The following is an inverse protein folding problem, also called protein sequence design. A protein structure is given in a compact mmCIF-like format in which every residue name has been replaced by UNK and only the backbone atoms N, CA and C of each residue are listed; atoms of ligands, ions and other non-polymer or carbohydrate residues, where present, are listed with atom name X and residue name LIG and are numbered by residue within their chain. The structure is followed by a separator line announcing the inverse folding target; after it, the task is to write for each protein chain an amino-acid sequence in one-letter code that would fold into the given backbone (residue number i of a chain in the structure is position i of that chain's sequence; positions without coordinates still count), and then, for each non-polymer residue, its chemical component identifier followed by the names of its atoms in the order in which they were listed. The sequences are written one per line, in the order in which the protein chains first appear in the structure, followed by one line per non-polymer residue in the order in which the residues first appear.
data_IF_370945293383
#
_entry.id   IF_370945293383
#
_cell.length_a   1.000
_cell.length_b   1.000
_cell.length_c   1.000
_cell.angle_alpha   90.00
_cell.angle_beta   90.00
_cell.angle_gamma   90.00
#
_symmetry.space_group_name_H-M   'P 1'
#
loop_
_entity.id
_entity.type
_entity.pdbx_description
1 polymer ?
#
# COMPACT_ATOMS: atom_id res chain seq x y z
N UNK A 1 31.81 -29.32 26.38
CA UNK A 1 31.16 -30.00 24.98
C UNK A 1 30.54 -28.24 24.31
N UNK A 2 31.77 -27.64 23.59
CA UNK A 2 31.55 -26.27 23.33
C UNK A 2 30.35 -26.68 22.12
N UNK A 3 29.17 -25.59 21.65
CA UNK A 3 28.43 -25.85 20.99
C UNK A 3 28.76 -25.08 19.82
N UNK A 4 29.50 -25.47 18.81
CA UNK A 4 29.93 -24.66 17.73
C UNK A 4 28.54 -24.29 17.22
N UNK A 5 28.61 -22.90 17.06
CA UNK A 5 27.76 -21.47 16.35
C UNK A 5 28.28 -21.21 15.17
N UNK A 6 27.25 -22.75 14.75
CA UNK A 6 27.27 -22.67 13.00
C UNK A 6 26.75 -21.14 12.30
N UNK A 7 27.31 -20.08 11.89
CA UNK A 7 26.90 -18.67 11.29
C UNK A 7 26.61 -19.76 9.87
N UNK A 8 25.76 -19.38 9.92
CA UNK A 8 24.61 -19.80 8.43
C UNK A 8 24.53 -18.44 7.86
N UNK A 9 25.98 -19.21 6.54
CA UNK A 9 26.44 -17.82 5.78
C UNK A 9 24.88 -17.48 4.28
N UNK A 10 24.57 -16.07 4.99
CA UNK A 10 23.89 -15.37 4.53
C UNK A 10 24.17 -15.60 2.37
N UNK A 11 23.12 -16.44 1.82
CA UNK A 11 23.33 -16.85 0.50
C UNK A 11 23.71 -15.50 -0.74
N UNK A 12 24.81 -15.67 -1.21
CA UNK A 12 24.63 -14.52 -1.93
C UNK A 12 23.93 -14.10 -3.04
N UNK A 13 23.72 -13.01 -3.45
CA UNK A 13 22.71 -12.61 -4.23
C UNK A 13 22.51 -13.33 -5.32
N UNK A 14 23.13 -13.72 -6.34
CA UNK A 14 23.48 -14.71 -7.47
C UNK A 14 22.77 -16.08 -6.61
N UNK A 15 23.34 -17.04 -5.51
CA UNK A 15 22.42 -17.65 -5.26
C UNK A 15 20.46 -17.82 -4.99
N UNK A 16 20.41 -16.33 -4.18
CA UNK A 16 19.16 -16.23 -3.79
C UNK A 16 18.06 -16.07 -5.26
N UNK A 17 18.85 -15.39 -6.57
CA UNK A 17 17.93 -15.52 -7.76
C UNK A 17 18.04 -16.84 -8.34
N UNK A 18 18.96 -17.97 -8.38
CA UNK A 18 18.55 -18.89 -8.54
C UNK A 18 16.99 -20.04 -8.37
N UNK A 19 17.19 -19.80 -6.66
CA UNK A 19 16.10 -19.90 -6.27
C UNK A 19 14.54 -19.75 -6.35
N UNK A 20 14.05 -18.31 -6.19
CA UNK A 20 12.95 -17.77 -6.75
C UNK A 20 12.91 -16.31 -6.26
N UNK A 21 13.10 -15.34 -7.44
CA UNK A 21 12.86 -14.10 -7.17
C UNK A 21 12.13 -13.12 -6.33
N UNK A 22 10.60 -13.83 -5.90
CA UNK A 22 9.73 -13.62 -5.42
C UNK A 22 10.40 -14.18 -3.95
N UNK A 23 11.48 -13.95 -2.94
CA UNK A 23 11.08 -14.38 -1.36
C UNK A 23 10.55 -13.66 -0.40
N UNK A 24 10.29 -12.01 -1.22
CA UNK A 24 10.06 -10.89 -0.02
C UNK A 24 9.52 -10.02 -0.81
N UNK A 25 8.42 -9.23 -0.15
CA UNK A 25 7.77 -8.09 -0.84
C UNK A 25 8.34 -6.57 0.17
N UNK A 26 9.41 -6.01 -0.67
CA UNK A 26 10.59 -4.85 0.07
C UNK A 26 9.68 -3.68 0.12
N UNK A 27 9.08 -3.42 -0.66
CA UNK A 27 8.49 -2.07 -0.76
C UNK A 27 7.84 -1.41 0.67
N UNK A 28 7.33 -2.20 1.92
CA UNK A 28 7.28 -1.71 2.95
C UNK A 28 8.35 -1.72 3.71
N UNK A 29 9.46 -1.39 3.64
CA UNK A 29 10.66 -1.36 5.22
C UNK A 29 10.44 -0.55 6.35
N UNK A 30 10.68 -1.21 7.65
CA UNK A 30 10.89 -2.13 7.72
C UNK A 30 9.54 -3.36 7.94
N UNK A 31 9.33 -4.58 7.30
CA UNK A 31 8.14 -5.59 7.64
C UNK A 31 7.31 -5.40 8.70
N UNK A 32 6.29 -5.27 8.45
CA UNK A 32 5.39 -5.49 9.77
C UNK A 32 5.39 -6.65 11.07
N UNK A 33 5.80 -7.46 10.91
CA UNK A 33 6.89 -8.29 11.81
C UNK A 33 8.16 -7.99 12.33
N UNK A 34 8.44 -7.16 12.32
CA UNK A 34 9.48 -5.86 13.32
C UNK A 34 9.00 -5.38 13.95
N UNK A 35 7.21 -4.85 13.90
CA UNK A 35 6.69 -4.25 14.95
C UNK A 35 6.68 -5.51 16.27
N UNK A 36 6.77 -4.32 17.27
CA UNK A 36 6.48 -5.29 18.75
C UNK A 36 5.66 -4.08 20.02
N UNK A 37 5.78 -4.05 20.82
CA UNK A 37 5.40 -3.28 21.76
C UNK A 37 6.49 -2.65 22.17
N UNK A 38 5.92 -0.98 22.79
CA UNK A 38 6.96 -0.37 22.74
C UNK A 38 7.12 0.13 23.96
N UNK A 39 8.32 -0.21 24.72
CA UNK A 39 8.10 -0.16 26.33
C UNK A 39 9.60 0.90 26.52
N UNK A 40 9.56 1.76 27.14
CA UNK A 40 7.72 2.51 27.82
C UNK A 40 7.19 3.20 26.57
N UNK A 41 5.94 3.08 26.17
CA UNK A 41 5.29 3.74 25.30
C UNK A 41 5.52 4.70 24.75
N UNK A 42 5.65 5.51 23.61
CA UNK A 42 5.95 7.15 23.19
C UNK A 42 4.71 7.82 23.43
N UNK A 43 4.64 9.08 23.89
CA UNK A 43 4.15 10.07 23.38
C UNK A 43 4.25 10.50 21.75
N UNK A 44 2.90 10.75 21.65
CA UNK A 44 2.30 10.95 19.80
C UNK A 44 3.55 12.29 19.97
N UNK A 45 2.91 13.43 20.48
CA UNK A 45 3.71 14.50 20.43
C UNK A 45 5.08 14.69 20.43
N UNK A 46 5.87 13.87 21.69
CA UNK A 46 7.50 13.82 20.85
C UNK A 46 7.83 13.32 20.07
N UNK A 47 6.81 12.25 19.27
CA UNK A 47 7.24 11.45 18.54
C UNK A 47 7.30 12.86 17.13
N UNK A 48 6.05 13.39 17.26
CA UNK A 48 6.10 14.41 15.64
C UNK A 48 6.91 15.42 16.11
N UNK A 49 6.92 15.55 17.66
CA UNK A 49 7.88 17.07 17.65
C UNK A 49 9.27 17.44 16.94
N UNK A 50 10.33 16.74 15.96
CA UNK A 50 11.24 16.67 15.85
C UNK A 50 10.70 16.52 14.06
N UNK A 51 9.38 16.18 13.60
CA UNK A 51 9.24 15.65 12.01
C UNK A 51 8.93 17.35 11.48
N UNK A 52 8.84 17.60 10.19
CA UNK A 52 8.44 17.98 9.64
C UNK A 52 7.32 17.57 9.36
N UNK A 53 6.59 18.41 9.43
CA UNK A 53 5.02 18.66 9.59
C UNK A 53 4.23 19.86 8.33
N UNK A 54 4.83 20.09 7.75
CA UNK A 54 4.68 21.22 6.27
C UNK A 54 3.85 20.00 5.12
N UNK A 55 3.92 18.78 4.99
CA UNK A 55 3.78 18.63 3.67
C UNK A 55 3.16 16.65 4.52
N UNK A 56 2.37 16.51 5.30
CA UNK A 56 1.77 15.11 5.75
C UNK A 56 1.13 14.35 4.93
N UNK A 57 1.32 13.07 4.74
CA UNK A 57 0.54 12.39 4.14
C UNK A 57 -0.71 11.64 5.10
N UNK A 58 -1.64 12.00 5.10
CA UNK A 58 -2.79 11.13 6.19
C UNK A 58 -3.38 9.96 5.45
N UNK A 59 -3.40 8.98 5.84
CA UNK A 59 -3.75 7.88 5.50
C UNK A 59 -5.04 7.52 6.48
N UNK A 60 -6.50 6.96 6.14
CA UNK A 60 -7.67 6.63 6.88
C UNK A 60 -7.82 5.25 6.10
N UNK A 61 -7.73 4.05 7.23
CA UNK A 61 -7.64 2.48 6.97
C UNK A 61 -9.19 2.28 7.40
N UNK A 62 -10.26 1.95 6.55
CA UNK A 62 -11.16 1.57 7.00
C UNK A 62 -11.47 -0.34 6.54
N UNK A 63 -11.18 -0.96 7.79
CA UNK A 63 -11.25 -2.81 7.62
C UNK A 63 -12.26 -3.31 7.09
N UNK A 64 -13.06 -2.62 6.79
CA UNK A 64 -14.73 -3.52 6.15
C UNK A 64 -14.39 -3.65 4.60
N UNK A 65 -14.95 -5.07 4.37
CA UNK A 65 -15.03 -5.61 3.02
C UNK A 65 -16.92 -6.44 2.73
N UNK A 66 -17.37 -6.27 2.05
CA UNK A 66 -17.84 -7.46 1.57
C UNK A 66 -17.71 -8.77 1.86
N UNK A 67 -16.23 -9.23 1.38
CA UNK A 67 -15.82 -10.42 1.40
C UNK A 67 -14.39 -10.29 1.59
N UNK A 68 -13.99 -11.39 2.11
CA UNK A 68 -12.22 -11.71 1.92
C UNK A 68 -11.89 -12.53 1.01
N UNK A 69 -10.72 -11.73 -0.19
CA UNK A 69 -10.52 -12.49 -0.90
C UNK A 69 -8.88 -13.68 -0.43
N UNK A 70 -8.95 -14.94 -0.81
CA UNK A 70 -8.00 -16.10 -0.38
C UNK A 70 -6.58 -15.59 -0.66
N UNK A 71 -6.34 -14.21 -1.36
CA UNK A 71 -4.72 -13.81 -1.22
C UNK A 71 -4.87 -12.67 0.30
N UNK A 72 -5.71 -12.41 0.80
CA UNK A 72 -5.74 -10.88 1.40
C UNK A 72 -4.94 -11.30 2.60
N UNK A 73 -4.14 -10.43 2.87
CA UNK A 73 -3.17 -10.41 3.84
C UNK A 73 -3.25 -8.53 4.98
N UNK A 74 -4.26 -8.14 4.28
CA UNK A 74 -4.53 -6.54 4.85
C UNK A 74 -5.35 -7.08 6.09
N UNK A 75 -5.45 -6.28 7.15
CA UNK A 75 -6.04 -6.05 8.06
C UNK A 75 -7.72 -5.74 8.15
N UNK A 76 -8.39 -6.62 7.55
CA UNK A 76 -9.66 -6.38 6.95
C UNK A 76 -10.72 -7.36 7.84
N UNK A 77 -11.91 -6.93 8.19
CA UNK A 77 -13.17 -8.06 8.39
C UNK A 77 -14.06 -7.53 7.33
N UNK A 78 -14.91 -9.08 6.56
CA UNK A 78 -16.11 -9.30 6.19
C UNK A 78 -17.15 -9.03 6.39
N UNK A 79 -18.50 -8.03 6.22
CA UNK A 79 -19.87 -8.59 6.57
C UNK A 79 -19.52 -7.72 7.92
N UNK A 80 -19.61 -6.81 8.37
CA UNK A 80 -19.45 -6.54 10.11
C UNK A 80 -21.00 -6.15 10.07
N UNK A 81 -21.40 -5.88 11.27
CA UNK A 81 -22.85 -5.38 11.89
C UNK A 81 -22.58 -4.05 11.42
N UNK A 82 -23.61 -3.55 11.31
CA UNK A 82 -23.57 -2.01 11.34
C UNK A 82 -23.34 -1.19 12.60
N UNK A 83 -24.09 -1.91 13.67
CA UNK A 83 -23.26 -1.29 15.09
C UNK A 83 -22.26 -1.08 14.85
N UNK A 84 -21.42 -2.13 14.41
CA UNK A 84 -19.43 -1.73 14.14
C UNK A 84 -19.33 -1.11 13.46
N UNK A 85 -19.92 -0.58 12.50
CA UNK A 85 -19.42 0.45 11.61
C UNK A 85 -19.43 1.92 11.90
N UNK A 86 -20.46 1.77 12.55
CA UNK A 86 -20.80 3.27 13.46
C UNK A 86 -19.58 3.49 14.46
N UNK A 87 -19.67 2.60 15.28
CA UNK A 87 -18.91 2.75 16.88
C UNK A 87 -17.05 2.42 16.46
N UNK A 88 -16.59 2.05 15.07
CA UNK A 88 -15.69 2.15 14.17
C UNK A 88 -15.08 4.06 13.97
N UNK A 89 -16.24 4.42 13.11
CA UNK A 89 -16.11 5.60 12.77
C UNK A 89 -16.34 6.90 13.97
N UNK A 90 -16.75 6.38 15.29
CA UNK A 90 -16.72 6.98 16.35
C UNK A 90 -15.45 6.77 16.90
N UNK A 91 -15.00 6.02 16.88
CA UNK A 91 -13.53 5.45 17.65
C UNK A 91 -12.07 5.98 16.40
N UNK A 92 -12.61 6.20 15.38
CA UNK A 92 -11.50 6.48 14.54
C UNK A 92 -12.05 8.30 14.43
N UNK A 93 -12.73 9.13 14.83
CA UNK A 93 -12.85 10.01 15.34
C UNK A 93 -12.29 10.40 16.67
N UNK A 94 -12.25 9.88 17.33
CA UNK A 94 -11.56 10.02 18.79
C UNK A 94 -10.18 9.92 18.55
N UNK A 95 -9.72 9.18 18.01
CA UNK A 95 -8.12 8.47 17.49
C UNK A 95 -7.85 10.12 16.47
N UNK A 96 -8.88 10.53 16.05
CA UNK A 96 -7.96 11.75 14.66
C UNK A 96 -8.42 13.16 15.45
N UNK A 97 -9.12 13.15 16.79
CA UNK A 97 -8.70 14.42 17.02
C UNK A 97 -7.50 14.67 18.25
N UNK A 98 -6.99 13.46 19.21
CA UNK A 98 -6.01 13.20 19.71
C UNK A 98 -4.65 13.32 18.34
N UNK A 99 -4.58 12.50 17.51
CA UNK A 99 -3.30 12.88 16.67
C UNK A 99 -3.34 13.85 16.13
N UNK A 100 -4.28 14.69 15.99
CA UNK A 100 -4.58 16.46 15.46
C UNK A 100 -3.85 17.36 16.58
N UNK A 101 -4.08 17.15 18.04
CA UNK A 101 -3.67 17.32 18.90
C UNK A 101 -2.39 16.96 18.99
N UNK A 102 -1.98 16.19 19.19
CA UNK A 102 -0.08 15.92 18.78
C UNK A 102 0.45 16.63 18.16
N UNK A 103 0.23 16.47 16.64
CA UNK A 103 0.66 17.07 16.03
C UNK A 103 0.48 18.60 16.03
N UNK A 104 0.00 19.49 16.65
CA UNK A 104 0.12 20.72 16.59
C UNK A 104 -0.08 21.40 15.50
N UNK A 105 0.93 21.84 15.05
CA UNK A 105 0.87 23.12 13.43
C UNK A 105 0.88 22.43 12.25
N UNK A 106 0.39 22.29 11.08
CA UNK A 106 0.79 21.12 9.94
C UNK A 106 -0.14 21.20 8.84
N UNK A 107 0.42 21.19 8.08
CA UNK A 107 -0.16 20.39 6.65
C UNK A 107 -0.27 19.33 6.17
N UNK A 108 -1.34 18.97 5.18
CA UNK A 108 -1.51 17.92 4.68
C UNK A 108 -1.67 18.22 3.47
N UNK A 109 -0.35 17.27 2.73
CA UNK A 109 -0.79 17.33 1.51
C UNK A 109 -1.06 16.29 0.46
N UNK A 110 -1.55 15.16 0.97
CA UNK A 110 -2.44 14.37 0.29
C UNK A 110 -3.17 13.51 1.25
N UNK A 111 -3.81 12.88 0.80
CA UNK A 111 -5.36 11.79 1.57
C UNK A 111 -4.91 10.62 0.75
N UNK A 112 -4.98 9.56 1.49
CA UNK A 112 -5.23 8.30 1.02
C UNK A 112 -6.73 7.65 2.22
N UNK A 113 -7.58 7.00 1.34
CA UNK A 113 -8.60 6.01 2.55
C UNK A 113 -8.25 4.94 1.26
N UNK A 114 -8.24 3.88 2.25
CA UNK A 114 -7.92 2.55 1.40
C UNK A 114 -8.11 0.68 2.71
N UNK A 115 -7.57 -0.07 2.98
CA UNK A 115 -7.61 -0.99 3.20
C UNK A 115 -8.15 -2.18 3.29
N UNK A 116 -9.69 -2.42 3.81
CA UNK A 116 -10.49 -3.07 3.14
C UNK A 116 -11.11 -2.78 2.04
N UNK A 117 -12.22 -1.86 1.69
CA UNK A 117 -13.09 -1.36 0.82
C UNK A 117 -13.65 -0.14 1.37
N UNK A 118 -13.17 0.95 1.15
CA UNK A 118 -13.90 2.51 2.29
C UNK A 118 -15.11 2.43 1.83
N UNK A 119 -15.58 1.97 -0.08
CA UNK A 119 -17.02 2.16 -0.31
C UNK A 119 -17.94 0.80 -0.31
N UNK A 120 -17.16 0.60 1.01
CA UNK A 120 -18.55 -0.39 1.83
C UNK A 120 -18.92 0.16 2.35
N UNK A 121 -18.98 1.46 3.08
CA UNK A 121 -19.67 2.09 3.57
C UNK A 121 -20.38 2.76 2.83
N UNK A 122 -21.84 3.38 3.42
CA UNK A 122 -22.69 4.03 2.65
C UNK A 122 -22.59 5.82 2.36
N UNK A 123 -23.01 6.17 1.70
CA UNK A 123 -22.69 7.79 1.28
C UNK A 123 -22.58 8.05 2.17
N UNK A 124 -23.30 8.56 3.19
CA UNK A 124 -23.39 9.26 4.61
C UNK A 124 -22.25 9.84 5.17
N UNK A 125 -21.98 7.98 5.44
CA UNK A 125 -20.55 7.75 5.94
C UNK A 125 -19.12 8.26 5.53
N UNK A 126 -19.67 8.04 4.18
CA UNK A 126 -18.26 8.52 3.29
C UNK A 126 -18.19 10.27 3.33
N UNK A 127 -19.52 10.59 3.18
CA UNK A 127 -19.25 12.09 3.53
C UNK A 127 -18.66 12.46 4.76
N UNK A 128 -19.21 12.01 5.89
CA UNK A 128 -18.51 12.17 7.41
C UNK A 128 -17.28 11.48 7.26
N UNK A 129 -16.49 10.89 6.64
CA UNK A 129 -15.44 10.84 6.69
C UNK A 129 -14.63 11.80 6.40
N UNK A 130 -14.71 12.20 5.13
CA UNK A 130 -14.04 13.90 4.52
C UNK A 130 -14.25 14.90 5.25
N UNK A 131 -15.83 14.76 5.91
CA UNK A 131 -16.19 16.09 7.13
C UNK A 131 -14.60 16.26 8.20
N UNK A 132 -15.02 14.88 8.46
CA UNK A 132 -13.38 14.72 9.84
C UNK A 132 -12.26 15.21 8.90
N UNK A 133 -12.15 14.69 7.54
CA UNK A 133 -10.65 15.52 7.13
C UNK A 133 -10.18 16.64 7.26
N UNK A 134 -11.46 17.53 7.04
CA UNK A 134 -11.54 18.94 6.51
C UNK A 134 -11.76 19.62 8.10
N UNK A 135 -12.35 19.45 9.04
CA UNK A 135 -12.76 19.61 9.85
C UNK A 135 -11.59 19.58 11.13
N UNK A 136 -10.92 18.30 10.97
CA UNK A 136 -9.67 18.47 11.91
C UNK A 136 -8.12 18.09 11.46
N UNK A 137 -8.28 18.02 9.99
CA UNK A 137 -6.83 18.15 9.49
C UNK A 137 -6.73 18.94 8.56
N UNK A 138 -7.62 20.02 8.19
CA UNK A 138 -7.56 21.24 7.31
C UNK A 138 -7.45 20.80 5.81
N UNK A 139 -7.94 19.34 5.57
CA UNK A 139 -7.84 19.40 4.02
C UNK A 139 -8.84 19.83 3.62
N UNK A 140 -8.34 20.90 2.90
CA UNK A 140 -9.07 21.58 1.51
C UNK A 140 -9.42 20.81 -0.19
N UNK A 141 -10.79 20.72 -0.60
CA UNK A 141 -10.39 20.65 -1.77
C UNK A 141 -9.77 21.19 -2.54
N UNK A 142 -8.92 20.01 -3.65
CA UNK A 142 -7.87 19.79 -4.39
C UNK A 142 -6.57 19.19 -3.88
N UNK A 143 -6.47 19.18 -2.35
CA UNK A 143 -5.89 18.17 -2.24
C UNK A 143 -5.80 17.14 -2.71
N UNK A 144 -4.50 16.04 -3.13
CA UNK A 144 -4.87 15.26 -4.00
C UNK A 144 -5.62 14.00 -2.86
N UNK A 145 -6.48 12.72 -3.37
CA UNK A 145 -7.56 12.31 -3.14
C UNK A 145 -7.38 11.24 -3.61
N UNK A 146 -7.05 10.34 -2.61
CA UNK A 146 -7.21 8.37 -3.40
C UNK A 146 -8.37 7.77 -2.31
N UNK A 147 -9.19 7.06 -3.03
CA UNK A 147 -10.28 6.07 -2.50
C UNK A 147 -9.76 4.40 -3.47
N UNK A 148 -9.95 3.73 -2.30
CA UNK A 148 -9.67 2.28 -2.74
C UNK A 148 -11.45 1.89 -3.22
N UNK A 149 -11.50 1.17 -3.87
CA UNK A 149 -13.12 0.33 -4.07
C UNK A 149 -13.06 -0.74 -4.65
N UNK A 150 -14.45 -1.50 -4.83
CA UNK A 150 -14.11 -3.13 -5.24
C UNK A 150 -15.37 -3.21 -6.32
N UNK A 151 -15.30 -3.86 -7.59
CA UNK A 151 -16.57 -3.75 -8.18
C UNK A 151 -17.91 -3.91 -7.81
N UNK A 152 -17.90 -4.65 -6.27
CA UNK A 152 -19.26 -4.73 -6.01
C UNK A 152 -19.77 -3.25 -5.21
N UNK A 153 -18.96 -2.62 -4.85
CA UNK A 153 -19.29 -1.27 -4.31
C UNK A 153 -19.03 -0.21 -4.90
N UNK A 154 -18.45 0.25 -5.79
CA UNK A 154 -18.54 1.04 -6.89
C UNK A 154 -19.84 1.15 -7.60
N UNK A 155 -20.83 1.88 -6.41
CA UNK A 155 -22.18 2.17 -7.00
C UNK A 155 -22.31 4.06 -7.70
N UNK A 156 -23.33 4.04 -8.17
CA UNK A 156 -23.57 5.42 -8.47
C UNK A 156 -23.41 6.25 -7.62
N UNK A 157 -24.22 6.03 -6.24
CA UNK A 157 -24.13 6.95 -4.59
C UNK A 157 -22.97 7.16 -4.67
N UNK A 158 -22.38 6.39 -4.32
CA UNK A 158 -21.13 6.19 -3.49
C UNK A 158 -20.26 7.00 -4.27
N UNK A 159 -20.19 6.62 -5.21
CA UNK A 159 -18.79 7.13 -6.49
C UNK A 159 -19.39 8.69 -6.57
N UNK A 160 -20.83 9.01 -6.85
CA UNK A 160 -21.01 10.35 -6.60
C UNK A 160 -20.45 11.05 -5.52
N UNK A 161 -21.06 10.79 -4.27
CA UNK A 161 -20.17 11.23 -2.99
C UNK A 161 -18.98 11.05 -2.84
N UNK A 162 -17.87 10.47 -3.23
CA UNK A 162 -16.36 10.93 -3.90
C UNK A 162 -16.11 11.80 -4.57
N UNK A 163 -17.25 11.92 -6.01
CA UNK A 163 -16.68 13.07 -6.65
C UNK A 163 -17.19 14.31 -5.96
N UNK A 164 -18.24 14.43 -5.43
CA UNK A 164 -18.78 15.59 -4.78
C UNK A 164 -17.69 16.07 -3.65
N UNK A 165 -16.89 14.97 -3.12
CA UNK A 165 -15.82 15.59 -2.33
C UNK A 165 -14.34 16.09 -2.63
N UNK A 166 -14.14 15.86 -4.62
CA UNK A 166 -12.91 16.36 -5.22
C UNK A 166 -12.00 15.25 -5.07
N UNK A 167 -12.38 13.72 -4.77
CA UNK A 167 -11.57 12.87 -5.27
C UNK A 167 -11.40 12.61 -6.40
N UNK A 168 -10.11 12.61 -6.29
CA UNK A 168 -9.41 12.75 -8.32
C UNK A 168 -8.71 11.40 -8.68
N UNK A 169 -8.43 10.72 -7.62
CA UNK A 169 -8.08 9.13 -7.69
C UNK A 169 -8.84 7.86 -7.41
N UNK A 170 -9.60 7.17 -8.01
CA UNK A 170 -9.82 6.09 -7.35
C UNK A 170 -9.01 4.73 -7.89
N UNK A 171 -8.91 3.81 -7.19
CA UNK A 171 -8.34 2.70 -7.32
C UNK A 171 -9.48 1.29 -6.91
N UNK A 172 -9.24 0.46 -8.08
CA UNK A 172 -10.18 -0.65 -8.39
C UNK A 172 -9.55 -2.02 -8.00
N UNK A 173 -9.50 -3.12 -7.28
CA UNK A 173 -8.62 -4.12 -7.02
C UNK A 173 -10.01 -4.77 -8.58
N UNK A 174 -9.25 -5.02 -9.38
CA UNK A 174 -10.12 -6.51 -10.39
C UNK A 174 -9.31 -7.81 -10.22
N UNK A 175 -7.93 -7.88 -10.28
CA UNK A 175 -6.94 -8.40 -9.92
C UNK A 175 -6.71 -9.62 -11.09
N UNK A 176 -7.66 -9.87 -12.46
CA UNK A 176 -8.24 -10.34 -13.03
C UNK A 176 -9.42 -10.49 -13.57
N UNK A 177 -9.55 -10.49 -15.12
CA UNK A 177 -10.79 -10.58 -16.19
C UNK A 177 -10.88 -11.97 -16.70
N UNK A 178 -10.21 -12.97 -15.62
CA UNK A 178 -10.59 -14.13 -16.25
C UNK A 178 -11.56 -14.95 -14.80
N UNK A 179 -12.49 -14.81 -15.33
CA UNK A 179 -13.56 -15.55 -14.11
C UNK A 179 -12.99 -16.58 -13.27
N UNK A 180 -12.53 -17.67 -13.94
CA UNK A 180 -12.10 -19.02 -13.04
C UNK A 180 -10.73 -18.55 -12.49
N UNK A 181 -9.84 -17.89 -12.81
CA UNK A 181 -8.79 -17.05 -12.18
C UNK A 181 -9.02 -16.44 -10.45
N UNK A 182 -10.06 -15.26 -11.28
CA UNK A 182 -10.49 -14.86 -9.79
C UNK A 182 -11.22 -15.69 -9.10
N UNK A 183 -12.04 -16.95 -9.28
CA UNK A 183 -12.16 -18.02 -8.31
C UNK A 183 -11.46 -18.87 -7.79
N UNK A 184 -10.09 -18.84 -8.28
CA UNK A 184 -8.96 -19.68 -7.78
C UNK A 184 -8.44 -19.06 -6.78
N UNK A 185 -8.67 -17.53 -6.86
CA UNK A 185 -8.05 -16.37 -6.00
C UNK A 185 -8.96 -16.14 -4.61
N UNK A 186 -10.28 -17.19 -4.86
CA UNK A 186 -10.66 -17.42 -3.86
C UNK A 186 -11.73 -15.73 -3.79
N UNK A 187 -11.84 -14.86 -4.89
CA UNK A 187 -12.77 -13.72 -5.50
C UNK A 187 -13.91 -14.05 -5.88
N UNK A 188 -14.94 -14.02 -5.88
CA UNK A 188 -15.78 -14.56 -6.56
C UNK A 188 -16.47 -12.94 -7.25
N UNK A 189 -16.10 -12.78 -8.47
CA UNK A 189 -16.10 -11.60 -9.25
C UNK A 189 -16.77 -11.84 -10.70
N UNK A 190 -18.16 -11.44 -11.14
CA UNK A 190 -18.37 -11.69 -12.42
C UNK A 190 -18.17 -10.65 -13.38
N UNK A 191 -17.99 -10.96 -14.50
CA UNK A 191 -17.35 -9.99 -15.59
C UNK A 191 -18.38 -8.60 -15.66
N UNK A 192 -19.51 -9.37 -16.06
CA UNK A 192 -20.38 -8.49 -15.92
C UNK A 192 -20.74 -7.15 -14.89
N UNK A 193 -20.29 -7.05 -13.79
CA UNK A 193 -20.04 -6.46 -12.48
C UNK A 193 -19.12 -6.06 -12.84
N UNK A 194 -17.75 -6.34 -13.20
CA UNK A 194 -16.95 -5.33 -13.30
C UNK A 194 -16.88 -4.68 -14.33
N UNK A 195 -17.33 -4.45 -15.26
CA UNK A 195 -18.00 -3.91 -16.62
C UNK A 195 -18.57 -2.82 -16.06
N UNK A 196 -19.67 -3.02 -14.75
CA UNK A 196 -20.25 -2.08 -14.93
C UNK A 196 -20.26 -1.20 -13.52
N UNK A 197 -19.15 -1.58 -13.14
CA UNK A 197 -18.69 -0.95 -11.82
C UNK A 197 -17.64 0.15 -12.83
N UNK A 198 -16.79 0.01 -13.81
CA UNK A 198 -16.03 0.57 -14.79
C UNK A 198 -16.72 1.63 -15.40
N UNK A 199 -17.83 1.22 -16.24
CA UNK A 199 -18.56 2.32 -16.70
C UNK A 199 -19.06 3.10 -15.83
N UNK A 200 -19.27 2.53 -14.72
CA UNK A 200 -19.94 3.55 -13.52
C UNK A 200 -18.53 4.81 -12.98
N UNK A 201 -17.36 4.31 -12.95
CA UNK A 201 -16.33 4.84 -12.21
C UNK A 201 -16.20 6.38 -13.10
N UNK A 202 -16.48 5.49 -14.77
CA UNK A 202 -16.05 6.62 -15.82
C UNK A 202 -17.20 7.81 -15.67
N UNK A 203 -18.46 7.39 -15.37
CA UNK A 203 -19.94 8.30 -15.19
C UNK A 203 -19.28 8.90 -14.38
N UNK A 204 -18.72 8.67 -13.55
CA UNK A 204 -18.71 9.84 -11.82
C UNK A 204 -17.73 10.89 -12.36
N UNK A 205 -17.17 10.20 -13.73
CA UNK A 205 -15.86 11.76 -13.91
C UNK A 205 -14.70 11.81 -13.24
N UNK A 206 -14.34 10.86 -12.41
CA UNK A 206 -13.04 10.94 -11.68
C UNK A 206 -11.72 11.09 -11.89
N UNK A 207 -11.02 12.12 -11.62
CA UNK A 207 -9.85 12.17 -13.00
C UNK A 207 -9.17 10.95 -13.24
N UNK A 208 -8.70 10.46 -11.89
CA UNK A 208 -7.81 8.95 -12.29
C UNK A 208 -8.47 7.66 -11.79
N UNK A 209 -8.67 6.88 -12.58
CA UNK A 209 -8.58 5.46 -12.67
C UNK A 209 -7.61 4.34 -12.58
N UNK A 210 -7.16 3.81 -11.18
CA UNK A 210 -6.42 3.32 -11.44
C UNK A 210 -7.20 1.40 -11.06
N UNK A 211 -5.87 0.64 -11.61
CA UNK A 211 -6.94 -0.78 -11.75
C UNK A 211 -5.47 -1.54 -11.47
N UNK A 212 -5.70 -2.60 -9.76
CA UNK A 212 -4.84 -3.29 -9.56
C UNK A 212 -5.11 -4.75 -10.01
N UNK A 213 -4.26 -4.76 -11.10
CA UNK A 213 -4.41 -6.96 -11.23
C UNK A 213 -2.73 -7.52 -10.31
N UNK A 214 -3.03 -8.93 -10.46
CA UNK A 214 -2.38 -9.89 -9.60
C UNK A 214 -2.09 -10.32 -10.93
N UNK A 215 -0.70 -11.03 -10.67
CA UNK A 215 0.21 -11.71 -11.82
C UNK A 215 0.67 -13.05 -10.76
N UNK A 216 0.68 -14.17 -11.36
CA UNK A 216 0.66 -15.53 -10.49
C UNK A 216 -0.29 -16.11 -10.00
N UNK A 217 -1.46 -15.77 -10.33
CA UNK A 217 -2.81 -16.62 -9.84
C UNK A 217 -2.96 -17.91 -9.95
N UNK A 218 -3.58 -18.91 -9.42
CA UNK A 218 -3.97 -20.24 -9.69
C UNK A 218 -4.41 -20.51 -10.91
N UNK A 219 -3.77 -20.97 -11.81
CA UNK A 219 -4.14 -21.52 -12.96
C UNK A 219 -3.64 -20.32 -14.62
N UNK A 220 -3.15 -19.09 -14.19
CA UNK A 220 -3.13 -18.49 -14.85
C UNK A 220 -1.79 -18.98 -15.68
N UNK A 221 -1.92 -18.02 -16.56
CA UNK A 221 -0.64 -18.60 -18.09
C UNK A 221 -0.32 -16.88 -18.54
N UNK A 222 1.26 -17.05 -19.04
CA UNK A 222 1.28 -15.73 -19.40
C UNK A 222 0.50 -15.22 -20.49
N UNK A 223 -0.64 -16.23 -21.44
CA UNK A 223 -1.22 -15.56 -22.70
C UNK A 223 -3.08 -14.82 -21.60
N UNK A 224 -3.44 -15.91 -20.68
CA UNK A 224 -4.31 -15.19 -20.00
C UNK A 224 -4.11 -14.33 -18.81
N UNK A 225 -2.67 -13.80 -18.34
CA UNK A 225 -2.31 -12.35 -17.82
C UNK A 225 -2.29 -11.23 -19.42
N UNK A 226 -1.62 -11.49 -20.27
CA UNK A 226 -1.77 -10.72 -21.53
C UNK A 226 -3.56 -10.02 -21.79
N UNK A 227 -4.21 -11.78 -21.87
CA UNK A 227 -5.46 -10.89 -21.92
C UNK A 227 -6.19 -10.50 -21.03
N UNK A 228 -5.86 -10.76 -19.72
CA UNK A 228 -6.08 -9.52 -18.70
C UNK A 228 -5.58 -7.82 -18.74
N UNK A 229 -4.47 -7.87 -19.42
CA UNK A 229 -4.11 -6.62 -19.11
C UNK A 229 -4.43 -5.53 -20.41
N UNK A 230 -5.02 -6.60 -21.69
CA UNK A 230 -5.69 -5.98 -22.64
C UNK A 230 -6.83 -5.47 -21.97
N UNK A 231 -7.54 -6.92 -21.81
CA UNK A 231 -9.24 -5.97 -21.20
C UNK A 231 -9.34 -5.21 -20.40
N UNK A 232 -8.15 -4.79 -19.55
CA UNK A 232 -7.90 -3.46 -18.53
C UNK A 232 -7.81 -2.53 -19.35
N UNK A 233 -6.84 -2.17 -20.33
CA UNK A 233 -6.51 -0.80 -21.18
C UNK A 233 -7.72 -0.75 -22.11
N UNK A 234 -8.62 -1.53 -22.51
CA UNK A 234 -9.62 -1.52 -23.33
C UNK A 234 -10.59 -0.35 -22.65
N UNK A 235 -10.59 -0.15 -21.43
CA UNK A 235 -10.92 0.90 -20.42
C UNK A 235 -10.31 2.18 -20.53
N UNK A 236 -9.19 2.20 -21.21
CA UNK A 236 -8.35 3.26 -20.70
C UNK A 236 -8.04 3.81 -19.32
N UNK A 237 -7.28 2.80 -18.00
CA UNK A 237 -7.13 3.39 -17.34
C UNK A 237 -5.91 4.43 -17.17
N UNK A 238 -5.93 5.48 -16.23
CA UNK A 238 -4.87 6.21 -16.14
C UNK A 238 -3.90 5.84 -15.79
N UNK A 239 -4.20 4.57 -14.70
CA UNK A 239 -2.77 3.84 -14.00
C UNK A 239 -3.26 2.28 -13.68
N UNK A 240 -2.52 1.64 -13.79
CA UNK A 240 -2.21 -0.08 -13.71
C UNK A 240 -1.48 -0.39 -12.92
N UNK A 241 -1.43 -0.97 -11.75
CA UNK A 241 -1.26 -1.67 -10.47
C UNK A 241 -1.10 -3.15 -10.39
N UNK A 242 0.61 -3.44 -11.18
CA UNK A 242 0.36 -5.46 -11.47
C UNK A 242 1.48 -5.29 -9.87
N UNK A 243 0.93 -6.79 -9.69
CA UNK A 243 1.29 -6.94 -8.44
C UNK A 243 1.41 -8.87 -8.31
N UNK A 244 2.34 -8.77 -7.73
CA UNK A 244 2.92 -10.48 -7.98
C UNK A 244 2.11 -10.99 -6.92
N UNK A 245 1.53 -12.40 -6.93
CA UNK A 245 0.92 -12.90 -5.83
C UNK A 245 1.95 -13.72 -4.75
N UNK A 246 1.13 -13.71 -3.78
CA UNK A 246 2.48 -13.44 -2.46
C UNK A 246 1.08 -14.72 -1.75
N UNK A 247 1.54 -15.64 -1.58
CA UNK A 247 0.87 -16.56 -0.62
C UNK A 247 1.07 -16.52 0.40
N UNK A 248 0.30 -15.87 1.78
CA UNK A 248 0.97 -15.12 2.55
C UNK A 248 0.66 -16.70 3.88
N UNK A 249 1.03 -16.88 5.38
CA UNK A 249 0.50 -17.94 6.03
C UNK A 249 -1.20 -17.04 6.78
N UNK A 250 -2.32 -17.94 6.65
CA UNK A 250 -3.44 -17.51 7.27
C UNK A 250 -4.08 -16.65 6.33
N UNK A 251 -3.80 -16.88 5.61
CA UNK A 251 -4.65 -16.09 4.17
C UNK A 251 -5.20 -17.84 3.76
N UNK A 252 -6.24 -17.69 3.35
CA UNK A 252 -7.48 -18.29 2.13
C UNK A 252 -6.23 -19.52 1.24
N UNK A 253 -5.73 -19.09 0.49
CA UNK A 253 -4.83 -19.46 -0.08
C UNK A 253 -3.86 -20.32 0.32
N UNK A 254 -2.95 -20.05 1.54
CA UNK A 254 -2.24 -20.60 2.50
C UNK A 254 -3.03 -22.40 2.62
N UNK A 255 -3.99 -22.25 2.71
CA UNK A 255 -4.98 -23.48 3.03
C UNK A 255 -4.61 -24.31 2.13
N UNK A 256 -4.75 -24.36 0.58
CA UNK A 256 -4.71 -25.08 -0.60
C UNK A 256 -3.09 -25.54 -0.98
N UNK A 257 -3.07 -26.77 -0.56
CA UNK A 257 -1.85 -27.41 -1.31
C UNK A 257 -2.29 -27.40 -3.17
N UNK A 258 -1.44 -27.01 -3.45
CA UNK A 258 -1.25 -27.24 -5.63
C UNK A 258 0.24 -27.20 -5.88
N UNK A 259 0.43 -27.91 -6.39
CA UNK A 259 1.66 -27.82 -7.11
C UNK A 259 1.74 -26.33 -7.85
N UNK A 260 2.26 -25.57 -8.14
CA UNK A 260 2.24 -24.54 -8.94
C UNK A 260 3.53 -24.13 -9.81
N UNK A 261 3.54 -24.11 -11.13
CA UNK A 261 4.60 -23.61 -12.00
C UNK A 261 4.52 -22.20 -11.53
N UNK A 262 5.72 -21.82 -10.96
CA UNK A 262 5.98 -20.14 -10.77
C UNK A 262 6.54 -19.16 -11.96
N UNK A 263 5.19 -18.86 -12.80
CA UNK A 263 5.13 -18.17 -14.03
C UNK A 263 5.41 -16.24 -13.70
N UNK A 264 5.07 -16.26 -12.61
CA UNK A 264 5.21 -14.91 -11.95
C UNK A 264 6.15 -14.04 -12.79
N UNK A 265 7.36 -14.38 -13.12
CA UNK A 265 8.56 -13.53 -13.49
C UNK A 265 8.06 -13.59 -15.25
N UNK A 266 7.95 -14.62 -15.80
CA UNK A 266 7.58 -14.26 -17.46
C UNK A 266 6.83 -13.65 -17.33
N UNK A 267 5.03 -13.45 -16.74
CA UNK A 267 4.44 -12.79 -16.62
C UNK A 267 4.37 -10.91 -16.16
N UNK A 268 4.87 -10.64 -15.84
CA UNK A 268 5.70 -9.72 -15.16
C UNK A 268 6.18 -8.91 -16.06
N UNK A 269 7.29 -9.40 -17.01
CA UNK A 269 8.26 -9.46 -18.48
C UNK A 269 7.54 -8.83 -19.37
N UNK A 270 6.63 -10.01 -19.89
CA UNK A 270 5.62 -9.71 -20.59
C UNK A 270 4.35 -8.93 -20.48
N UNK A 271 4.00 -8.47 -19.43
CA UNK A 271 3.12 -7.59 -18.82
C UNK A 271 3.85 -6.13 -19.25
N UNK A 272 4.40 -6.00 -18.56
CA UNK A 272 5.97 -4.73 -18.69
C UNK A 272 5.76 -4.54 -20.19
N UNK A 273 6.41 -5.57 -20.70
CA UNK A 273 6.57 -5.40 -22.45
C UNK A 273 5.31 -4.84 -23.17
N UNK A 274 4.00 -5.75 -23.20
CA UNK A 274 2.86 -4.86 -23.69
C UNK A 274 2.51 -3.55 -23.34
N UNK A 275 2.61 -2.97 -21.65
CA UNK A 275 2.45 -1.75 -21.89
C UNK A 275 3.47 -0.53 -21.58
N UNK A 276 4.49 -0.75 -22.00
CA UNK A 276 5.34 -0.08 -22.70
C UNK A 276 4.93 0.02 -24.11
N UNK A 277 4.72 -0.81 -25.05
CA UNK A 277 5.04 -0.98 -26.03
C UNK A 277 3.19 -0.49 -26.65
N UNK A 278 2.06 -0.12 -25.51
CA UNK A 278 0.71 0.08 -25.70
C UNK A 278 0.81 1.98 -25.10
N UNK A 279 2.11 2.73 -24.94
CA UNK A 279 1.96 3.65 -24.42
C UNK A 279 2.01 4.16 -23.06
N UNK A 280 2.12 3.64 -22.28
CA UNK A 280 2.35 3.23 -20.31
C UNK A 280 3.36 3.41 -20.09
N UNK A 281 3.91 4.37 -19.17
CA UNK A 281 5.18 4.47 -19.23
C UNK A 281 5.38 4.13 -17.66
N UNK A 282 6.52 3.15 -17.02
CA UNK A 282 6.76 2.55 -16.10
C UNK A 282 6.88 3.81 -15.05
N UNK A 283 6.32 3.74 -13.82
CA UNK A 283 6.43 4.99 -12.70
C UNK A 283 7.47 4.26 -11.49
N UNK A 284 6.98 3.05 -11.31
CA UNK A 284 7.74 2.32 -10.40
C UNK A 284 8.17 0.57 -10.86
N UNK A 285 8.74 -0.30 -9.64
CA UNK A 285 8.32 -1.70 -10.17
C UNK A 285 7.29 -2.10 -10.29
N UNK A 286 5.59 -1.67 -9.80
CA UNK A 286 4.53 -1.98 -9.73
C UNK A 286 3.46 -1.09 -10.97
N UNK A 287 4.13 0.62 -10.87
CA UNK A 287 3.41 1.48 -11.34
C UNK A 287 3.12 1.54 -12.72
N UNK A 288 2.73 1.59 -14.27
CA UNK A 288 2.10 1.60 -15.16
C UNK A 288 1.19 2.95 -15.00
N UNK A 289 1.81 4.03 -15.60
CA UNK A 289 0.83 5.36 -15.96
C UNK A 289 0.86 5.75 -17.72
N UNK A 290 -0.45 5.83 -18.12
CA UNK A 290 -0.47 6.06 -19.29
C UNK A 290 -0.52 7.64 -20.12
N UNK A 291 -0.27 7.79 -20.73
CA UNK A 291 0.36 9.17 -21.41
C UNK A 291 -0.83 9.96 -21.37
N UNK A 292 -1.96 9.76 -21.56
CA UNK A 292 -3.40 10.75 -21.67
C UNK A 292 -3.39 10.94 -19.47
N UNK A 293 -2.57 10.27 -18.71
CA UNK A 293 -2.95 10.53 -17.71
C UNK A 293 -2.98 11.89 -16.95
N UNK A 294 -3.62 12.41 -16.16
CA UNK A 294 -3.47 13.77 -15.82
C UNK A 294 -2.16 14.11 -14.84
N UNK A 295 -1.64 15.43 -15.21
CA UNK A 295 -0.52 15.57 -14.83
C UNK A 295 -0.54 15.80 -13.49
N UNK A 296 0.21 15.02 -12.48
CA UNK A 296 -0.01 15.34 -11.06
C UNK A 296 1.02 16.08 -10.64
N UNK A 297 2.17 16.88 -11.40
CA UNK A 297 3.00 17.99 -11.09
C UNK A 297 2.32 18.92 -10.14
N UNK A 298 1.70 17.95 -8.83
CA UNK A 298 2.20 19.54 -7.92
C UNK A 298 3.33 19.89 -7.84
N UNK A 299 3.39 21.07 -7.57
CA UNK A 299 4.49 21.74 -6.54
C UNK A 299 4.90 21.33 -4.97
N UNK A 300 5.69 20.35 -5.25
CA UNK A 300 5.78 19.85 -3.52
C UNK A 300 6.58 18.73 -3.62
N UNK A 301 7.13 17.86 -2.54
CA UNK A 301 7.54 16.76 -2.62
C UNK A 301 6.49 15.56 -2.81
N UNK A 302 6.57 14.74 -3.78
CA UNK A 302 5.94 13.28 -4.01
C UNK A 302 5.92 12.45 -2.92
N UNK A 303 5.04 12.07 -2.76
CA UNK A 303 5.04 11.17 -1.27
C UNK A 303 4.69 10.52 -1.57
N UNK A 304 4.87 9.46 -1.32
CA UNK A 304 4.32 7.76 -1.13
C UNK A 304 3.80 7.36 0.05
N UNK A 305 2.81 6.46 -0.11
CA UNK A 305 2.04 5.93 1.63
C UNK A 305 3.36 5.36 2.50
N UNK A 306 4.33 5.22 2.23
CA UNK A 306 5.43 4.39 2.75
C UNK A 306 6.45 5.15 3.23
N UNK A 307 6.68 6.85 2.83
CA UNK A 307 7.35 8.00 3.55
C UNK A 307 7.32 8.15 4.58
N UNK A 308 8.72 9.17 5.15
CA UNK A 308 8.53 9.59 6.51
C UNK A 308 7.53 10.63 6.39
N UNK A 309 6.66 11.02 7.68
CA UNK A 309 5.47 12.41 7.62
C UNK A 309 4.17 11.57 7.00
N UNK A 310 3.84 10.10 7.16
CA UNK A 310 2.91 9.19 6.92
C UNK A 310 2.47 9.25 8.37
N UNK A 311 0.70 9.58 8.54
CA UNK A 311 -0.07 10.11 9.83
C UNK A 311 -1.36 8.78 9.43
N UNK A 312 -1.05 7.88 10.14
CA UNK A 312 -2.31 6.74 9.76
C UNK A 312 -3.27 6.44 11.07
N UNK A 313 -4.60 7.26 10.33
CA UNK A 313 -5.85 6.73 11.18
C UNK A 313 -6.29 5.53 11.23
N UNK A 314 -6.99 4.46 11.99
CA UNK A 314 -7.91 3.89 12.54
C UNK A 314 -7.06 2.39 12.39
N UNK A 315 -7.86 1.17 12.52
CA UNK A 315 -6.90 0.38 12.96
C UNK A 315 -6.34 -0.65 11.57
N UNK A 316 -5.56 -1.26 11.72
CA UNK A 316 -4.51 -1.89 10.69
C UNK A 316 -3.65 -0.31 9.50
N UNK A 317 -3.91 1.09 10.07
CA UNK A 317 -3.28 2.06 9.34
C UNK A 317 -1.82 1.56 10.01
N UNK A 318 -1.22 2.66 9.52
CA UNK A 318 0.71 2.80 10.27
C UNK A 318 1.19 4.07 9.72
N UNK A 319 1.46 4.52 11.31
CA UNK A 319 2.26 6.07 10.80
C UNK A 319 3.69 5.62 10.96
N UNK A 320 4.29 6.94 10.65
CA UNK A 320 6.05 6.87 10.02
C UNK A 320 6.42 8.52 10.16
N UNK A 321 6.95 7.94 11.53
CA UNK A 321 8.33 9.13 10.77
C UNK A 321 9.48 8.39 11.33
N UNK A 322 10.54 9.18 11.15
CA UNK A 322 11.70 9.21 10.46
C UNK A 322 12.37 7.91 11.53
N UNK A 323 12.37 7.78 12.87
CA UNK A 323 13.13 7.34 13.64
C UNK A 323 11.91 6.37 14.39
N UNK A 324 10.91 6.45 14.14
CA UNK A 324 9.74 5.26 14.58
C UNK A 324 8.34 4.93 13.88
N UNK A 325 8.15 4.05 13.56
CA UNK A 325 7.09 3.73 12.51
C UNK A 325 5.86 3.03 13.40
N UNK A 326 5.07 3.46 13.95
CA UNK A 326 3.79 2.66 14.57
C UNK A 326 2.15 2.36 14.05
N UNK A 327 1.96 1.70 14.74
CA UNK A 327 0.34 1.39 14.52
C UNK A 327 -0.21 0.97 15.52
N UNK A 328 -1.49 0.55 15.04
CA UNK A 328 -2.10 -0.62 16.58
C UNK A 328 -1.83 -2.47 16.15
N UNK A 329 -2.23 -3.06 16.62
CA UNK A 329 -1.33 -4.30 16.92
C UNK A 329 -2.00 -5.19 15.15
N UNK A 330 -1.19 -5.26 14.50
CA UNK A 330 -2.03 -6.23 13.42
C UNK A 330 -2.17 -7.56 13.37
N UNK A 331 -2.69 -7.81 12.75
CA UNK A 331 -3.83 -9.58 12.55
C UNK A 331 -3.80 -9.92 11.08
N UNK A 332 -4.01 -10.80 10.77
CA UNK A 332 -4.15 -11.72 9.08
C UNK A 332 -5.51 -12.75 9.61
N UNK A 333 -5.27 -13.37 10.91
CA UNK A 333 -6.20 -14.41 11.10
C UNK A 333 -7.67 -14.27 11.45
N UNK A 334 -8.53 -14.36 11.01
CA UNK A 334 -10.42 -13.69 11.22
C UNK A 334 -10.53 -13.48 12.68
N UNK A 335 -10.42 -14.28 13.66
CA UNK A 335 -10.29 -14.18 14.74
C UNK A 335 -9.73 -13.33 16.14
N UNK A 336 -8.06 -13.28 15.28
CA UNK A 336 -7.23 -12.08 16.02
C UNK A 336 -7.73 -10.61 15.52
N UNK A 337 -8.24 -10.44 13.73
CA UNK A 337 -8.31 -9.38 13.54
C UNK A 337 -9.67 -8.90 14.22
N UNK A 338 -11.13 -9.93 14.98
CA UNK A 338 -11.75 -9.27 15.73
C UNK A 338 -11.70 -8.99 16.73
N UNK A 339 -10.64 -9.77 17.62
CA UNK A 339 -10.37 -9.30 18.88
C UNK A 339 -9.47 -7.99 18.87
N UNK A 340 -8.22 -7.49 17.76
CA UNK A 340 -7.90 -6.48 17.81
C UNK A 340 -8.77 -5.01 17.45
N UNK A 341 -9.81 -5.80 16.75
CA UNK A 341 -10.89 -4.31 16.37
C UNK A 341 -12.04 -3.79 17.37
N UNK A 342 -12.43 -5.38 18.21
CA UNK A 342 -13.11 -4.87 19.52
C UNK A 342 -11.83 -4.18 20.55
N UNK A 343 -10.54 -4.22 20.48
CA UNK A 343 -9.92 -3.51 21.59
C UNK A 343 -10.05 -2.18 20.93
N UNK A 344 -9.61 -1.87 19.94
CA UNK A 344 -9.35 -0.83 19.36
C UNK A 344 -10.86 0.00 19.33
N UNK A 345 -12.14 -0.34 19.62
CA UNK A 345 -13.68 0.35 19.91
C UNK A 345 -13.55 0.70 21.09
N UNK A 346 -12.94 -0.32 21.79
CA UNK A 346 -13.23 -0.14 23.91
C UNK A 346 -12.11 0.89 24.14
N UNK A 347 -11.17 1.42 23.04
CA UNK A 347 -10.27 1.88 23.51
C UNK A 347 -10.26 3.53 24.14
N UNK A 348 -9.36 3.48 24.84
CA UNK A 348 -10.07 5.00 26.04
C UNK A 348 -9.06 5.91 25.26
N UNK A 349 -10.29 7.02 24.91
CA UNK A 349 -9.41 8.79 24.32
C UNK A 349 -7.62 8.71 24.42
N UNK A 350 -7.29 8.41 26.35
CA UNK A 350 -5.91 8.86 26.19
C UNK A 350 -5.29 8.13 25.91
N UNK A 351 -5.46 6.87 25.36
CA UNK A 351 -4.69 5.78 24.89
C UNK A 351 -4.11 5.78 23.53
N UNK A 352 -4.85 6.93 22.98
CA UNK A 352 -4.65 7.39 21.59
C UNK A 352 -3.58 8.34 21.74
N UNK A 353 -2.79 9.36 22.99
CA UNK A 353 -2.25 10.05 22.89
C UNK A 353 -0.64 9.54 22.73
N UNK A 354 -0.80 7.82 22.48
CA UNK A 354 0.67 7.36 22.72
C UNK A 354 1.29 6.09 21.16
N UNK A 355 2.12 5.63 21.17
CA UNK A 355 2.64 4.62 20.28
C UNK A 355 2.98 3.87 21.20
N UNK A 356 1.94 2.50 20.96
CA UNK A 356 2.62 1.62 22.34
C UNK A 356 2.95 0.25 21.23
N UNK A 357 2.47 0.24 19.76
CA UNK A 357 3.26 -0.61 19.12
C UNK A 357 3.59 -0.38 17.65
N UNK A 358 4.88 -0.82 17.71
CA UNK A 358 5.87 -0.29 16.48
C UNK A 358 7.44 -0.92 16.70
N UNK A 359 8.44 -0.45 15.45
CA UNK A 359 9.48 -0.17 15.69
C UNK A 359 10.49 1.10 15.26
N UNK A 360 11.45 1.04 16.51
CA UNK A 360 12.24 2.11 16.06
C UNK A 360 13.24 1.47 15.03
N UNK A 361 13.68 2.98 13.97
CA UNK A 361 14.50 2.36 13.29
C UNK A 361 15.92 2.66 14.00
N UNK A 362 16.71 2.26 13.51
CA UNK A 362 18.10 2.40 13.70
C UNK A 362 18.78 3.46 12.34
N UNK A 363 19.89 3.65 12.80
CA UNK A 363 20.50 4.27 11.39
C UNK A 363 20.63 4.06 9.96
N UNK A 364 21.03 2.39 10.11
CA UNK A 364 21.32 1.29 9.56
C UNK A 364 20.26 0.97 8.44
N UNK A 365 18.54 1.56 9.10
CA UNK A 365 17.70 0.75 8.75
C UNK A 365 17.21 2.02 7.76
N UNK A 366 17.33 2.91 8.50
CA UNK A 366 16.65 4.56 7.70
C UNK A 366 17.25 4.65 6.53
N UNK A 367 18.81 3.94 6.45
CA UNK A 367 19.79 4.11 5.34
C UNK A 367 18.88 2.95 4.24
N UNK A 368 18.87 1.98 4.65
CA UNK A 368 18.34 0.80 3.75
C UNK A 368 16.76 1.06 3.80
N UNK A 369 16.07 0.94 4.35
CA UNK A 369 14.57 1.87 3.92
C UNK A 369 14.57 2.56 2.17
N UNK A 370 15.48 3.57 2.70
CA UNK A 370 15.87 4.87 1.92
C UNK A 370 15.95 4.35 0.52
N UNK A 371 16.98 3.42 0.93
CA UNK A 371 17.45 2.27 -0.97
C UNK A 371 16.48 1.85 -1.18
N UNK A 372 15.69 0.80 -0.42
CA UNK A 372 14.54 0.01 -1.01
C UNK A 372 13.60 0.97 -1.92
N UNK A 373 13.11 2.31 -1.34
CA UNK A 373 11.92 3.01 -1.50
C UNK A 373 12.34 3.79 -2.73
N UNK A 374 13.46 4.00 -2.94
CA UNK A 374 14.31 4.98 -4.03
C UNK A 374 14.50 4.05 -5.52
N UNK A 375 15.51 2.82 -5.28
CA UNK A 375 15.98 2.10 -6.09
C UNK A 375 14.52 1.90 -6.94
N UNK A 376 13.46 1.43 -5.91
CA UNK A 376 12.04 0.73 -6.92
C UNK A 376 11.51 1.50 -7.67
N UNK A 377 11.45 2.83 -7.49
CA UNK A 377 10.99 3.55 -8.58
C UNK A 377 11.70 3.72 -10.00
N UNK A 378 11.31 4.23 -11.27
CA UNK A 378 12.08 4.14 -12.40
C UNK A 378 13.35 5.54 -12.54
N UNK A 379 12.82 6.00 -11.43
CA UNK A 379 14.56 7.54 -11.47
C UNK A 379 15.73 6.73 -10.51
N UNK A 380 15.23 5.55 -9.59
CA UNK A 380 16.32 5.18 -9.04
C UNK A 380 17.03 5.40 -7.83
N UNK A 381 18.25 5.44 -7.79
CA UNK A 381 18.80 5.80 -6.22
C UNK A 381 20.07 6.73 -6.63
N UNK A 382 19.32 8.12 -6.12
CA UNK A 382 20.39 8.93 -6.37
C UNK A 382 21.36 9.14 -5.12
N UNK A 383 22.86 9.20 -5.94
CA UNK A 383 23.81 9.06 -4.65
C UNK A 383 24.01 10.33 -4.54
N UNK A 384 23.80 11.31 -4.79
CA UNK A 384 24.01 12.96 -4.04
C UNK A 384 23.13 13.28 -3.22
N UNK A 385 21.68 12.63 -3.10
CA UNK A 385 20.60 12.89 -2.44
C UNK A 385 20.94 11.84 -1.59
N UNK A 386 21.13 10.59 -1.34
CA UNK A 386 21.45 10.20 -0.55
C UNK A 386 22.65 10.62 0.52
N UNK A 387 23.56 10.98 -0.06
CA UNK A 387 24.81 11.97 0.79
C UNK A 387 24.36 12.74 1.42
N UNK A 388 23.85 13.70 0.62
CA UNK A 388 22.87 15.22 1.50
C UNK A 388 22.25 14.42 2.55
N UNK A 389 21.09 13.59 2.48
CA UNK A 389 20.60 13.04 3.90
C UNK A 389 21.48 12.31 5.06
N UNK A 390 22.48 11.32 4.57
CA UNK A 390 22.79 10.79 5.57
C UNK A 390 24.64 10.97 5.75
N UNK A 391 25.34 11.98 4.84
CA UNK A 391 26.60 12.41 5.16
C UNK A 391 27.61 11.38 4.70
N UNK A 392 27.16 10.07 4.02
CA UNK A 392 28.08 9.25 3.44
C UNK A 392 27.52 9.09 1.94
N UNK A 393 28.84 7.83 1.74
CA UNK A 393 28.59 7.59 0.55
C UNK A 393 27.64 6.26 0.24
N UNK A 394 26.67 5.89 -0.10
CA UNK A 394 25.78 4.83 -0.55
C UNK A 394 26.48 3.06 -0.76
N UNK A 395 27.31 3.61 -1.18
CA UNK A 395 28.48 2.27 -1.11
C UNK A 395 29.12 1.72 -0.54
N UNK A 396 29.25 2.60 0.57
CA UNK A 396 30.35 2.64 2.01
C UNK A 396 29.55 1.86 2.87
N UNK A 397 28.58 2.41 2.68
CA UNK A 397 27.16 2.07 3.66
C UNK A 397 26.44 0.38 3.06
N UNK A 398 26.28 0.40 2.38
CA UNK A 398 25.73 -0.50 1.63
C UNK A 398 26.12 -1.32 0.80
N UNK A 399 27.56 -1.42 0.77
CA UNK A 399 28.28 -2.52 -0.54
C UNK A 399 27.77 -3.44 -1.11
N UNK A 400 27.19 -4.01 -0.70
CA UNK A 400 26.05 -5.13 -1.48
C UNK A 400 25.40 -5.00 -2.92
N UNK A 401 24.92 -3.77 -3.05
CA UNK A 401 24.83 -3.35 -3.87
C UNK A 401 25.46 -3.17 -5.03
N UNK A 402 26.86 -2.82 -5.02
CA UNK A 402 27.89 -3.45 -6.18
C UNK A 402 27.68 -4.92 -6.76
N UNK A 403 27.27 -5.53 -5.88
CA UNK A 403 26.67 -6.61 -6.98
C UNK A 403 25.33 -7.04 -7.90
N UNK A 404 24.43 -5.60 -7.88
CA UNK A 404 23.40 -5.80 -8.70
C UNK A 404 23.92 -5.57 -10.18
N UNK A 405 25.38 -4.60 -10.59
CA UNK A 405 25.25 -4.56 -12.18
C UNK A 405 25.83 -5.43 -12.75
N UNK A 406 26.52 -6.63 -12.18
CA UNK A 406 27.61 -7.71 -12.42
C UNK A 406 26.53 -8.91 -12.92
N UNK A 407 25.42 -8.94 -12.30
CA UNK A 407 24.94 -9.69 -11.97
C UNK A 407 22.83 -8.93 -13.61
N UNK A 408 23.84 -7.98 -13.64
CA UNK A 408 22.94 -7.26 -15.07
C UNK A 408 21.18 -7.12 -14.22
N UNK A 409 21.31 -6.94 -12.93
CA UNK A 409 20.10 -6.24 -12.35
C UNK A 409 19.96 -4.78 -11.82
N UNK A 410 21.02 -4.20 -12.34
CA UNK A 410 20.95 -2.55 -12.38
C UNK A 410 21.83 -1.96 -13.11
N UNK A 411 21.28 -0.70 -13.37
CA UNK A 411 22.34 0.02 -14.41
C UNK A 411 23.08 1.28 -13.57
N UNK A 412 24.24 1.61 -13.46
CA UNK A 412 24.68 2.53 -12.97
C UNK A 412 25.71 3.74 -13.96
N UNK A 413 25.04 4.82 -13.63
CA UNK A 413 25.43 5.89 -14.49
C UNK A 413 25.15 7.36 -14.20
N UNK A 414 25.40 8.62 -14.60
CA UNK A 414 25.42 9.48 -14.21
C UNK A 414 24.66 9.78 -12.49
N UNK A 415 25.57 8.92 -11.21
CA UNK A 415 25.08 9.48 -10.14
C UNK A 415 23.91 8.35 -9.75
N UNK A 416 23.28 7.99 -10.38
CA UNK A 416 22.11 6.85 -9.91
C UNK A 416 22.45 5.41 -10.56
N UNK A 417 21.83 5.04 -9.78
CA UNK A 417 21.40 3.16 -9.54
C UNK A 417 20.07 3.20 -10.12
N UNK A 418 19.83 2.24 -11.28
CA UNK A 418 18.69 1.96 -11.72
C UNK A 418 18.15 0.75 -11.86
N UNK A 419 17.22 0.02 -11.65
CA UNK A 419 16.93 -1.83 -11.53
C UNK A 419 15.88 -1.41 -13.38
#
# INVERSE_FOLDING_TARGET
MTRSSSKTMIPTLAQMLLDTPYVGYAYSYPHKMAYRTLDPPIPLRDLWAPERRDALFLYLHIPFCEMRCGFCNLFTTANPAASMERQYLDALRRQALRVRDALGTFQIARVAIGGGTPTYLEPDDLHGLFDLTSELFGVERGVPTSVETSPRTATPERLQALADRGVDRVSMGVQSFIPAEAAAAGRGQETDMVARALDTIRAARIPTLNLDLIYGLPGQTVQTWLYSLEVAMSYAPEELYLYPLYVRPLTGLSRVERERQDVRLACYQAGRDLLLSSGYTQVSMRMFRAAHAPDTATPGPVYCCQDDGMVGLGCGARSYTRDVHYSREYAVGRTSVKGVLQDYLARPDAAFDIADYGVRLTDEEQRRRYVISTILQCDGLDEAAYRDRFGASVWDDLPQLAELEPLGLATHGNGRLTL
#
